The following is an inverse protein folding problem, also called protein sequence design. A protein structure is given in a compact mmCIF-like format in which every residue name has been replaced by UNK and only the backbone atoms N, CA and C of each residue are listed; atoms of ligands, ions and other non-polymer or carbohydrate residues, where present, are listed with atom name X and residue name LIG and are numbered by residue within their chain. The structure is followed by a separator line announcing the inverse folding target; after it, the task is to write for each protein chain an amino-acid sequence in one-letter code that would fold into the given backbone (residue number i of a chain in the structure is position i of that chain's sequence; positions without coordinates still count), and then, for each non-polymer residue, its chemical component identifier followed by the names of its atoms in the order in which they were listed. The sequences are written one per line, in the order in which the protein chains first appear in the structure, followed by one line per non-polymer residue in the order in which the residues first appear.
data_IF_544240923309
#
_entry.id   IF_544240923309
#
_cell.length_a   1.000
_cell.length_b   1.000
_cell.length_c   1.000
_cell.angle_alpha   90.00
_cell.angle_beta   90.00
_cell.angle_gamma   90.00
#
_symmetry.space_group_name_H-M   'P 1'
#
loop_
_entity.id
_entity.type
_entity.pdbx_description
1 polymer ?
#
# COMPACT_ATOMS: atom_id res chain seq x y z
N UNK A 1 -2.72 9.53 -24.54
CA UNK A 1 -2.89 8.82 -23.24
C UNK A 1 -4.17 8.83 -23.15
N UNK A 2 -4.66 7.71 -22.51
CA UNK A 2 -6.13 6.85 -22.08
C UNK A 2 -6.62 7.82 -21.35
N UNK A 3 -7.91 8.05 -21.55
CA UNK A 3 -8.73 8.96 -20.68
C UNK A 3 -9.53 8.24 -19.28
N UNK A 4 -9.48 9.38 -18.44
CA UNK A 4 -9.36 8.71 -16.89
C UNK A 4 -11.00 7.89 -16.72
N UNK A 5 -11.04 6.52 -16.55
CA UNK A 5 -12.78 6.28 -16.00
C UNK A 5 -12.29 5.20 -14.69
N UNK A 6 -13.47 4.53 -14.37
CA UNK A 6 -13.15 3.64 -13.47
C UNK A 6 -13.33 2.47 -13.56
N UNK A 7 -13.65 1.91 -14.42
CA UNK A 7 -13.44 0.77 -15.20
C UNK A 7 -12.47 0.29 -15.60
N UNK A 8 -11.53 1.81 -16.32
CA UNK A 8 -9.87 1.12 -16.77
C UNK A 8 -9.10 1.12 -15.70
N UNK A 9 -9.31 2.09 -14.52
CA UNK A 9 -8.64 1.78 -12.98
C UNK A 9 -8.65 -0.05 -12.75
N UNK A 10 -10.27 -0.51 -12.47
CA UNK A 10 -10.41 -1.75 -12.28
C UNK A 10 -9.63 -2.40 -12.64
N UNK A 11 -9.73 -2.40 -14.36
CA UNK A 11 -8.81 -3.30 -14.90
C UNK A 11 -7.29 -3.29 -14.80
N UNK A 12 -6.55 -2.35 -14.58
CA UNK A 12 -5.45 -1.87 -14.10
C UNK A 12 -4.82 -2.48 -12.64
N UNK A 13 -5.46 -2.24 -11.63
CA UNK A 13 -5.55 -2.75 -10.10
C UNK A 13 -5.91 -4.32 -10.56
N UNK A 14 -6.50 -5.00 -11.62
CA UNK A 14 -6.76 -6.67 -11.53
C UNK A 14 -5.76 -6.98 -12.22
N UNK A 15 -5.03 -6.55 -12.87
CA UNK A 15 -3.48 -7.29 -13.25
C UNK A 15 -2.32 -6.62 -12.83
N UNK A 16 -2.30 -5.92 -11.46
CA UNK A 16 -1.52 -4.89 -10.83
C UNK A 16 -1.12 -6.14 -9.60
N UNK A 17 0.65 -6.64 -9.97
CA UNK A 17 1.37 -7.64 -9.63
C UNK A 17 2.59 -7.19 -8.45
N UNK A 18 3.39 -8.10 -7.91
CA UNK A 18 3.96 -7.55 -6.66
C UNK A 18 5.35 -6.84 -7.05
N UNK A 19 5.56 -7.21 -8.85
CA UNK A 19 6.83 -6.45 -9.37
C UNK A 19 6.96 -4.88 -9.32
N UNK A 20 8.25 -4.26 -9.28
CA UNK A 20 8.51 -2.85 -9.13
C UNK A 20 7.88 -2.36 -9.89
N UNK A 21 7.51 -2.68 -11.39
CA UNK A 21 7.25 -2.19 -13.28
C UNK A 21 5.91 -1.90 -12.76
N UNK A 22 4.93 -3.12 -12.49
CA UNK A 22 3.77 -2.84 -12.13
C UNK A 22 3.52 -1.79 -11.42
N UNK A 23 4.02 -1.75 -10.18
CA UNK A 23 3.54 -0.74 -9.20
C UNK A 23 3.78 0.60 -9.96
N UNK A 24 5.20 0.58 -10.21
CA UNK A 24 5.65 2.33 -10.70
C UNK A 24 4.56 2.55 -11.67
N UNK A 25 4.57 1.73 -12.76
CA UNK A 25 3.78 1.57 -14.23
C UNK A 25 2.00 2.28 -14.26
N UNK A 26 1.58 1.93 -12.61
CA UNK A 26 0.82 2.39 -12.86
C UNK A 26 0.83 3.72 -12.12
N UNK A 27 1.55 3.82 -10.87
CA UNK A 27 1.85 4.71 -9.95
C UNK A 27 1.53 6.11 -10.94
N UNK A 28 2.28 6.03 -12.30
CA UNK A 28 2.88 7.26 -12.98
C UNK A 28 1.10 7.19 -13.74
N UNK A 29 0.58 6.57 -14.08
CA UNK A 29 -0.73 7.05 -14.38
C UNK A 29 -1.68 7.79 -13.62
N UNK A 30 -1.74 7.11 -12.32
CA UNK A 30 -2.61 7.76 -11.41
C UNK A 30 -1.96 9.42 -11.28
N UNK A 31 -0.89 9.11 -11.23
CA UNK A 31 -0.03 10.75 -11.10
C UNK A 31 -0.47 11.02 -12.07
N UNK A 32 -0.83 10.99 -13.79
CA UNK A 32 -0.97 11.94 -14.32
C UNK A 32 -2.30 12.35 -14.08
N UNK A 33 -3.24 11.30 -14.12
CA UNK A 33 -4.90 11.23 -13.59
C UNK A 33 -5.09 11.97 -12.13
N UNK A 34 -4.34 13.09 -11.46
CA UNK A 34 -4.84 13.17 -10.00
C UNK A 34 -5.65 14.00 -9.88
N UNK A 35 -6.29 15.12 -10.87
CA UNK A 35 -7.38 16.14 -10.95
C UNK A 35 -8.68 14.72 -10.66
N UNK A 36 -8.78 13.46 -10.65
CA UNK A 36 -9.77 12.50 -10.24
C UNK A 36 -8.77 11.72 -8.80
N UNK A 37 -7.80 12.37 -8.00
CA UNK A 37 -7.94 11.60 -7.07
C UNK A 37 -8.88 11.05 -6.17
N UNK A 38 -9.88 11.36 -5.93
CA UNK A 38 -10.74 11.39 -4.93
C UNK A 38 -11.41 9.82 -5.34
N UNK A 39 -12.17 10.13 -6.73
CA UNK A 39 -12.11 8.73 -7.46
C UNK A 39 -11.73 7.74 -7.60
N UNK A 40 -10.35 7.69 -7.85
CA UNK A 40 -9.22 6.93 -7.89
C UNK A 40 -9.08 6.37 -6.22
N UNK A 41 -8.77 7.21 -5.41
CA UNK A 41 -8.69 6.80 -3.87
C UNK A 41 -9.99 5.77 -3.66
N UNK A 42 -11.13 6.28 -4.17
CA UNK A 42 -12.63 5.66 -3.64
C UNK A 42 -12.43 3.80 -4.51
N UNK A 43 -12.28 3.95 -5.36
CA UNK A 43 -12.17 2.96 -6.48
C UNK A 43 -10.67 1.63 -5.97
N UNK A 44 -9.28 2.36 -5.65
CA UNK A 44 -8.86 1.73 -4.76
C UNK A 44 -8.47 0.91 -3.60
N UNK A 45 -9.84 1.95 -2.74
CA UNK A 45 -10.20 1.26 -1.57
C UNK A 45 -11.01 0.27 -1.51
N UNK A 46 -12.05 0.43 -2.34
CA UNK A 46 -13.13 -0.94 -3.00
C UNK A 46 -12.61 -1.91 -3.44
N UNK A 47 -11.65 -1.80 -4.13
CA UNK A 47 -10.41 -3.02 -4.80
C UNK A 47 -9.95 -3.38 -3.99
N UNK A 48 -9.22 -2.93 -2.91
CA UNK A 48 -8.14 -3.52 -1.67
C UNK A 48 -8.77 -4.53 -1.19
N UNK A 49 -10.11 -4.04 -0.49
CA UNK A 49 -10.96 -4.78 0.46
C UNK A 49 -11.76 -6.13 -0.39
N UNK A 50 -11.95 -6.37 -1.75
CA UNK A 50 -11.76 -7.08 -2.46
C UNK A 50 -10.31 -7.78 -2.47
N UNK A 51 -9.90 -7.62 -2.40
CA UNK A 51 -8.55 -8.23 -3.41
C UNK A 51 -8.26 -9.57 -2.57
N UNK A 52 -7.96 -10.48 -2.89
CA UNK A 52 -6.77 -11.99 -1.95
C UNK A 52 -6.28 -11.25 -1.07
N UNK A 53 -5.83 -11.92 -0.02
CA UNK A 53 -4.78 -11.60 0.95
C UNK A 53 -3.05 -11.23 0.39
N UNK A 54 -2.80 -12.00 -0.09
CA UNK A 54 -1.84 -12.29 -1.15
C UNK A 54 -1.77 -11.09 -2.24
N UNK A 55 -2.73 -10.25 -2.15
CA UNK A 55 -2.54 -8.83 -3.22
C UNK A 55 -2.76 -8.30 -1.91
N UNK A 56 -3.36 -7.78 -0.55
CA UNK A 56 -3.50 -6.36 -0.15
C UNK A 56 -1.96 -5.71 -0.10
N UNK A 57 -1.33 -6.28 0.18
CA UNK A 57 0.13 -5.80 0.42
C UNK A 57 0.64 -4.72 -1.15
N UNK A 58 0.34 -5.35 -2.04
CA UNK A 58 1.05 -5.27 -3.03
C UNK A 58 0.30 -3.61 -3.64
N UNK A 59 -1.21 -3.48 -3.19
CA UNK A 59 -2.02 -1.93 -2.81
C UNK A 59 -1.45 -1.05 -2.10
N UNK A 60 -0.94 -1.23 -0.98
CA UNK A 60 -0.15 -0.29 -0.13
C UNK A 60 0.82 0.00 -0.61
N UNK A 61 1.70 -1.05 -1.41
CA UNK A 61 2.96 -0.29 -2.26
C UNK A 61 2.49 0.26 -3.29
N UNK A 62 1.70 0.09 -4.10
CA UNK A 62 1.12 1.57 -5.55
C UNK A 62 0.82 2.83 -4.17
N UNK A 63 -0.16 2.29 -3.03
CA UNK A 63 -0.49 3.69 -2.52
C UNK A 63 0.69 4.26 -1.86
N UNK A 64 1.89 3.97 -1.16
CA UNK A 64 3.21 4.18 -1.12
C UNK A 64 3.48 4.58 -2.04
N UNK A 65 3.86 4.55 -3.30
CA UNK A 65 4.31 5.55 -4.24
C UNK A 65 3.74 6.22 -5.21
N UNK A 66 2.37 6.39 -4.97
CA UNK A 66 1.90 7.61 -5.47
C UNK A 66 1.60 8.69 -4.82
N UNK A 67 1.39 8.26 -3.17
CA UNK A 67 1.78 9.17 -2.25
C UNK A 67 3.08 10.02 -2.13
N UNK A 68 4.01 9.35 -2.15
CA UNK A 68 5.57 9.99 -2.45
C UNK A 68 5.49 10.59 -4.00
N UNK A 69 5.69 10.12 -4.64
CA UNK A 69 5.77 10.29 -6.01
C UNK A 69 5.03 11.53 -6.40
N UNK A 70 3.82 12.25 -5.93
CA UNK A 70 2.78 12.89 -6.06
C UNK A 70 3.11 14.19 -5.75
N UNK A 71 4.07 13.76 -4.66
CA UNK A 71 3.98 15.35 -3.86
C UNK A 71 4.23 16.73 -4.49
N UNK A 72 5.21 16.40 -5.07
CA UNK A 72 5.92 17.44 -5.90
C UNK A 72 5.22 18.00 -7.07
N UNK A 73 3.96 17.14 -7.29
CA UNK A 73 2.61 17.80 -8.02
C UNK A 73 1.38 18.25 -7.13
N UNK A 74 1.23 18.23 -6.31
CA UNK A 74 0.36 18.74 -5.56
C UNK A 74 -0.02 17.62 -4.65
N UNK A 75 -0.80 18.01 -3.32
CA UNK A 75 -1.36 17.12 -2.08
C UNK A 75 -2.58 16.47 -2.26
N UNK A 76 -3.01 16.67 -3.40
CA UNK A 76 -4.34 15.91 -3.90
C UNK A 76 -4.50 14.27 -3.31
N UNK A 77 -3.38 13.31 -3.56
CA UNK A 77 -3.63 12.26 -3.04
C UNK A 77 -3.33 11.75 -1.66
N UNK A 78 -2.48 12.99 -1.09
CA UNK A 78 -1.92 13.11 0.02
C UNK A 78 -3.22 13.32 0.79
N UNK A 79 -3.95 13.81 0.96
CA UNK A 79 -4.97 14.17 1.51
C UNK A 79 -6.23 13.31 1.09
N UNK A 80 -6.42 12.61 -0.16
CA UNK A 80 -7.62 11.64 -0.74
C UNK A 80 -7.46 10.63 0.28
N UNK A 81 -5.82 9.60 0.19
CA UNK A 81 -5.28 8.58 1.06
C UNK A 81 -5.35 8.57 2.18
N UNK A 82 -5.07 9.93 2.98
CA UNK A 82 -5.39 10.22 4.40
C UNK A 82 -6.85 9.65 5.03
N UNK A 83 -7.95 10.14 4.43
CA UNK A 83 -9.30 9.67 4.54
C UNK A 83 -9.33 8.12 4.78
N UNK A 84 -8.84 7.29 4.06
CA UNK A 84 -8.93 5.96 3.83
C UNK A 84 -8.12 4.93 4.67
N UNK A 85 -6.88 5.54 5.11
CA UNK A 85 -5.55 4.64 4.96
C UNK A 85 -6.11 3.71 6.78
N UNK A 86 -6.22 4.41 7.92
CA UNK A 86 -6.76 3.82 8.79
C UNK A 86 -7.91 3.08 8.51
N UNK A 87 -8.85 2.60 7.93
CA UNK A 87 -9.55 1.67 7.55
C UNK A 87 -8.61 0.61 6.79
N UNK A 88 -8.04 0.89 6.00
CA UNK A 88 -7.21 0.22 5.07
C UNK A 88 -6.04 -0.29 5.43
N UNK A 89 -5.20 0.02 6.65
CA UNK A 89 -4.11 -0.51 7.52
C UNK A 89 -5.02 -1.79 8.38
N UNK A 90 -6.00 -1.07 8.80
CA UNK A 90 -7.20 -2.18 10.01
C UNK A 90 -7.75 -3.10 8.70
N UNK A 91 -8.19 -3.44 7.66
CA UNK A 91 -8.36 -3.95 7.17
C UNK A 91 -7.47 -5.18 6.56
N UNK A 92 -6.21 -4.94 6.23
CA UNK A 92 -5.04 -5.52 5.82
C UNK A 92 -4.34 -5.93 7.18
N UNK A 93 -4.25 -5.59 8.08
CA UNK A 93 -3.73 -6.32 9.02
C UNK A 93 -4.60 -7.79 9.81
N UNK A 94 -6.21 -7.62 9.21
CA UNK A 94 -6.72 -8.27 10.21
C UNK A 94 -7.12 -9.23 8.65
N UNK A 95 -6.53 -9.22 7.29
CA UNK A 95 -7.27 -10.31 6.47
C UNK A 95 -5.70 -10.93 5.70
N UNK A 96 -4.85 -10.31 6.08
CA UNK A 96 -3.54 -10.61 5.11
C UNK A 96 -2.69 -11.63 5.90
N UNK A 97 -1.67 -12.33 5.87
CA UNK A 97 -0.85 -13.43 6.10
C UNK A 97 0.21 -12.86 7.25
N UNK A 98 0.04 -13.69 7.76
CA UNK A 98 1.56 -13.27 9.49
C UNK A 98 2.51 -12.35 8.83
N UNK A 99 3.23 -12.52 7.44
CA UNK A 99 4.01 -12.08 6.71
C UNK A 99 3.96 -10.71 6.31
N UNK A 100 2.76 -9.82 6.72
CA UNK A 100 2.18 -8.63 6.33
C UNK A 100 2.68 -7.23 7.25
N UNK A 101 2.52 -8.13 8.43
CA UNK A 101 2.97 -6.74 9.49
C UNK A 101 3.99 -6.04 9.17
N UNK A 102 5.45 -6.41 9.25
CA UNK A 102 6.63 -5.66 9.30
C UNK A 102 6.59 -4.84 8.02
N UNK A 103 6.64 -5.65 7.01
CA UNK A 103 6.41 -4.66 5.54
C UNK A 103 6.05 -3.11 5.77
N UNK A 104 4.40 -3.41 6.53
CA UNK A 104 3.58 -2.40 6.77
C UNK A 104 4.45 -1.35 7.71
N UNK A 105 5.11 -2.00 8.88
CA UNK A 105 5.34 -1.33 9.94
C UNK A 105 6.87 -0.32 9.05
N UNK A 106 7.63 -0.93 8.02
CA UNK A 106 8.82 -0.45 7.45
C UNK A 106 8.17 0.83 6.66
N UNK A 107 6.80 0.52 6.25
CA UNK A 107 6.57 1.88 5.08
C UNK A 107 5.85 2.89 6.20
N UNK A 108 5.21 2.48 7.45
CA UNK A 108 5.37 3.63 8.15
C UNK A 108 6.10 4.72 8.83
N UNK A 109 7.54 3.76 9.01
CA UNK A 109 8.58 4.54 10.04
C UNK A 109 9.22 5.07 8.58
N UNK A 110 9.24 4.87 6.95
CA UNK A 110 9.41 5.42 6.00
C UNK A 110 8.95 6.59 6.17
N UNK A 111 7.75 6.45 6.14
CA UNK A 111 6.42 8.06 6.00
C UNK A 111 6.75 9.15 7.33
N UNK A 112 7.17 8.29 8.41
CA UNK A 112 7.31 9.17 9.90
C UNK A 112 8.65 10.23 9.38
N UNK A 113 10.17 9.16 8.62
CA UNK A 113 11.34 9.83 8.41
C UNK A 113 11.27 10.73 7.81
N UNK A 114 10.54 10.42 6.62
CA UNK A 114 10.21 11.61 5.00
C UNK A 114 8.79 12.90 5.79
N UNK A 115 8.01 12.72 7.05
CA UNK A 115 7.24 13.52 6.91
C UNK A 115 6.15 13.13 6.20
N UNK A 116 5.66 12.73 5.81
CA UNK A 116 4.42 12.15 4.75
C UNK A 116 3.53 12.30 5.66
N UNK A 117 3.14 12.10 6.59
CA UNK A 117 2.13 12.60 7.41
C UNK A 117 2.55 13.32 8.70
N UNK A 118 1.73 13.47 8.91
CA UNK A 118 2.30 14.26 11.08
C UNK A 118 1.72 12.74 11.64
N UNK A 119 3.09 13.28 12.84
CA UNK A 119 2.78 12.11 13.67
C UNK A 119 1.68 10.89 14.95
N UNK A 120 1.02 12.22 14.55
CA UNK A 120 -0.35 11.54 15.65
C UNK A 120 -0.75 10.74 14.18
N UNK A 121 -0.56 10.91 13.19
CA UNK A 121 -1.48 10.25 11.86
C UNK A 121 -1.02 8.78 12.23
N UNK A 122 0.31 8.87 11.64
CA UNK A 122 1.37 7.56 12.03
C UNK A 122 1.06 7.27 12.99
N UNK A 123 0.85 7.32 14.04
CA UNK A 123 0.97 6.56 15.28
C UNK A 123 -0.37 5.56 15.27
N UNK A 124 -1.78 6.55 14.77
CA UNK A 124 -2.83 5.54 14.76
C UNK A 124 -3.16 4.91 13.46
N UNK A 125 -2.42 4.69 12.46
CA UNK A 125 -2.18 3.96 11.69
C UNK A 125 -1.34 2.60 12.33
N UNK A 126 -0.38 3.08 13.05
CA UNK A 126 0.84 1.84 13.91
C UNK A 126 -0.62 1.45 14.62
N UNK A 127 -1.40 1.29 15.80
CA UNK A 127 -2.18 0.93 16.37
C UNK A 127 -3.54 0.41 15.68
N UNK A 128 -3.57 0.71 14.46
CA UNK A 128 -4.55 0.06 13.38
C UNK A 128 -3.98 -1.49 13.30
N UNK A 129 -2.96 -1.50 13.09
CA UNK A 129 -1.91 -2.50 13.16
C UNK A 129 -2.04 -3.62 14.19
N UNK A 130 -2.24 -3.03 15.09
CA UNK A 130 -1.86 -3.87 16.74
C UNK A 130 -3.32 -4.14 17.02
N UNK A 131 -4.60 -3.50 17.13
CA UNK A 131 -5.72 -3.50 17.22
C UNK A 131 -6.17 -4.64 16.91
N UNK A 132 -5.83 -5.57 15.80
CA UNK A 132 -6.11 -6.64 15.17
C UNK A 132 -5.54 -8.12 16.11
N UNK A 133 -5.02 -7.81 17.20
CA UNK A 133 -4.72 -8.81 17.41
C UNK A 133 -5.22 -9.36 18.96
N UNK A 134 -6.30 -8.68 18.78
CA UNK A 134 -7.59 -9.47 20.07
C UNK A 134 -8.27 -10.42 19.65
N UNK A 135 -7.87 -11.58 20.33
CA UNK A 135 -8.83 -12.76 19.85
C UNK A 135 -9.82 -13.15 19.95
N UNK A 136 -10.37 -12.65 18.72
CA UNK A 136 -11.86 -12.84 18.03
C UNK A 136 -12.16 -14.47 18.28
N UNK A 137 -13.07 -15.14 18.64
CA UNK A 137 -13.03 -16.75 19.35
C UNK A 137 -13.13 -17.22 17.88
N UNK A 138 -12.07 -18.00 16.90
CA UNK A 138 -12.00 -18.67 15.74
C UNK A 138 -12.44 -20.03 16.49
N UNK A 139 -13.50 -20.48 15.92
CA UNK A 139 -13.99 -21.71 16.33
C UNK A 139 -13.36 -22.68 15.90
N UNK A 140 -12.85 -23.83 16.44
CA UNK A 140 -11.56 -25.02 16.21
C UNK A 140 -12.06 -25.37 14.90
N UNK A 141 -10.85 -25.45 13.88
CA UNK A 141 -11.03 -26.55 12.79
C UNK A 141 -9.77 -26.94 12.43
N UNK A 142 -9.18 -27.84 13.47
CA UNK A 142 -8.13 -29.19 13.40
C UNK A 142 -7.57 -29.10 12.33
N UNK A 143 -6.53 -28.90 11.43
CA UNK A 143 -5.79 -29.95 10.97
C UNK A 143 -4.09 -29.33 11.00
N UNK A 144 -3.19 -30.00 11.21
CA UNK A 144 -2.02 -30.52 11.45
C UNK A 144 -0.80 -30.64 9.86
N UNK A 145 -0.25 -29.65 10.02
CA UNK A 145 1.55 -30.41 9.61
C UNK A 145 2.39 -29.70 9.42
N UNK A 146 3.78 -29.81 9.59
CA UNK A 146 5.06 -29.49 9.23
C UNK A 146 5.06 -29.13 7.37
N UNK A 147 6.23 -28.00 7.66
CA UNK A 147 6.49 -27.38 6.23
C UNK A 147 7.85 -26.36 6.78
N UNK A 148 9.25 -27.06 7.46
CA UNK A 148 10.12 -25.52 7.37
C UNK A 148 10.95 -25.87 5.73
N UNK A 149 10.77 -24.27 5.08
CA UNK A 149 11.66 -24.01 3.85
C UNK A 149 11.84 -22.47 4.16
N UNK A 150 13.19 -22.50 4.48
CA UNK A 150 14.37 -21.32 4.73
C UNK A 150 14.29 -21.00 3.46
N UNK A 151 13.77 -19.53 3.39
CA UNK A 151 13.93 -18.64 2.09
C UNK A 151 14.84 -17.07 2.42
N UNK A 152 15.73 -17.57 2.84
CA UNK A 152 16.78 -15.83 3.40
C UNK A 152 16.81 -15.34 1.51
N UNK A 153 15.76 -14.38 1.47
CA UNK A 153 16.44 -13.60 0.35
C UNK A 153 15.80 -12.07 0.72
N UNK A 154 16.89 -10.95 0.53
CA UNK A 154 16.37 -9.91 1.10
C UNK A 154 16.28 -8.63 -0.12
N UNK A 155 14.90 -8.65 1.33
CA UNK A 155 13.80 -7.96 0.90
C UNK A 155 14.27 -6.17 0.64
N UNK A 156 15.91 -5.72 0.93
CA UNK A 156 16.72 -4.99 0.14
C UNK A 156 16.71 -4.22 -1.33
N UNK A 157 16.29 -4.88 -1.87
CA UNK A 157 16.44 -4.40 -3.69
C UNK A 157 15.19 -3.47 -3.92
N UNK A 158 13.98 -3.61 -2.92
CA UNK A 158 12.88 -2.29 -3.36
C UNK A 158 12.49 -1.11 -3.21
N UNK A 159 13.80 -0.43 -2.34
CA UNK A 159 14.52 0.49 -1.78
C UNK A 159 15.25 1.49 -2.01
N UNK A 160 16.88 1.05 -3.09
CA UNK A 160 17.61 1.97 -3.22
C UNK A 160 17.79 2.95 -4.09
N UNK A 161 16.97 3.19 -5.18
CA UNK A 161 16.86 3.99 -6.39
C UNK A 161 16.02 5.21 -6.66
N UNK A 162 15.52 5.88 -5.25
CA UNK A 162 14.67 7.02 -5.35
C UNK A 162 15.46 8.41 -5.02
N UNK A 163 17.07 7.96 -4.72
CA UNK A 163 17.18 9.61 -4.46
C UNK A 163 19.22 9.74 -5.46
N UNK A 164 18.21 9.26 -6.60
CA UNK A 164 19.63 10.28 -7.22
C UNK A 164 19.24 10.89 -8.74
N UNK A 165 18.27 11.94 -8.76
CA UNK A 165 18.17 12.89 -9.94
C UNK A 165 18.47 14.06 -9.42
N UNK A 166 19.49 14.02 -8.96
CA UNK A 166 20.49 15.38 -8.66
C UNK A 166 21.34 16.16 -10.48
N UNK A 167 20.20 16.98 -10.72
CA UNK A 167 20.69 18.02 -11.66
C UNK A 167 22.07 18.09 -11.61
N UNK A 168 23.04 17.69 -12.22
CA UNK A 168 23.86 19.55 -12.98
C UNK A 168 24.37 19.20 -14.43
N UNK A 169 24.29 20.57 -14.71
CA UNK A 169 24.79 21.56 -16.22
C UNK A 169 25.12 20.26 -17.39
#
# INVERSE_FOLDING_TARGET
MSSFSESALERKLSELSNSQQSVQTLSLWLIHHRKHAGPIVTVWHRELRKAKSSRKLTFLYLANDVIQNSKRKGPEFTREFESVLVDAFSHVAREADEGCKKPLERLLNIWQERSVYGSEFIQQLKLSLEDSNSPQPKVAGLQSAAGTLLLTGPISAIFRDLSHTHTSK
#
